data_IF_608921419060
#
_entry.id   IF_608921419060
#
_cell.length_a   1.000
_cell.length_b   1.000
_cell.length_c   1.000
_cell.angle_alpha   90.00
_cell.angle_beta   90.00
_cell.angle_gamma   90.00
#
_symmetry.space_group_name_H-M   'P 1'
#
loop_
_entity.id
_entity.type
_entity.pdbx_description
1 polymer ?
#
# COMPACT_ATOMS: atom_id res chain seq x y z
N UNK A 1 -15.41 -4.23 2.30
CA UNK A 1 -13.95 -3.51 1.65
C UNK A 1 -14.43 -2.17 1.45
N UNK A 2 -13.82 -1.12 1.99
CA UNK A 2 -14.35 0.12 1.96
C UNK A 2 -12.77 0.84 1.75
N UNK A 3 -12.70 1.34 0.94
CA UNK A 3 -11.94 2.05 0.14
C UNK A 3 -12.41 3.58 0.01
N UNK A 4 -11.40 4.56 1.23
CA UNK A 4 -11.75 5.96 1.75
C UNK A 4 -10.78 6.54 1.21
N UNK A 5 -11.12 7.74 0.45
CA UNK A 5 -10.34 8.46 -0.78
C UNK A 5 -10.90 10.00 0.86
N UNK A 6 -9.29 10.12 1.41
CA UNK A 6 -9.45 11.87 1.62
C UNK A 6 -8.55 12.87 0.94
N UNK A 7 -9.62 13.56 0.15
CA UNK A 7 -8.94 14.38 -0.37
C UNK A 7 -7.65 15.29 -0.40
N UNK A 8 -7.36 15.23 0.84
CA UNK A 8 -6.29 16.09 1.48
C UNK A 8 -4.97 15.77 1.36
N UNK A 9 -4.29 14.59 1.34
CA UNK A 9 -3.26 13.98 0.78
C UNK A 9 -3.03 12.60 1.52
N UNK A 10 -3.96 12.26 2.08
CA UNK A 10 -4.40 11.01 3.02
C UNK A 10 -5.34 9.52 1.81
N UNK A 11 -4.96 8.45 1.47
CA UNK A 11 -5.48 7.54 1.26
C UNK A 11 -5.53 6.48 2.68
N UNK A 12 -6.94 5.93 2.69
CA UNK A 12 -7.02 4.85 3.51
C UNK A 12 -7.73 3.70 3.21
N UNK A 13 -6.91 2.59 3.38
CA UNK A 13 -7.38 1.09 3.00
C UNK A 13 -7.76 0.50 3.99
N UNK A 14 -9.01 0.24 4.17
CA UNK A 14 -9.90 -0.41 5.08
C UNK A 14 -10.84 -1.67 4.76
N UNK A 15 -9.80 -2.94 5.10
CA UNK A 15 -10.81 -3.98 4.86
C UNK A 15 -10.06 -5.13 5.06
N UNK A 16 -10.77 -6.23 6.02
CA UNK A 16 -10.25 -7.72 5.60
C UNK A 16 -9.82 -7.85 4.19
N UNK A 17 -8.74 -8.90 4.17
CA UNK A 17 -8.63 -9.56 2.95
C UNK A 17 -8.50 -8.84 1.97
N UNK A 18 -7.72 -8.13 1.13
CA UNK A 18 -7.65 -7.33 0.10
C UNK A 18 -7.28 -7.93 -1.48
N UNK A 19 -7.97 -8.47 -2.28
CA UNK A 19 -7.74 -9.12 -3.95
C UNK A 19 -7.09 -8.48 -4.22
N UNK A 20 -6.22 -9.28 -5.28
CA UNK A 20 -6.24 -8.69 -6.85
C UNK A 20 -6.70 -7.66 -7.82
N UNK A 21 -8.05 -7.52 -7.39
CA UNK A 21 -9.56 -6.91 -8.03
C UNK A 21 -9.44 -5.69 -6.62
N UNK A 22 -8.82 -5.44 -5.68
CA UNK A 22 -8.96 -3.92 -5.28
C UNK A 22 -7.30 -3.15 -5.27
N UNK A 23 -6.56 -3.78 -5.67
CA UNK A 23 -5.30 -3.02 -6.19
C UNK A 23 -5.55 -2.83 -8.02
N UNK A 24 -6.24 -3.47 -8.55
CA UNK A 24 -6.75 -2.72 -10.22
C UNK A 24 -7.73 -1.84 -9.70
N UNK A 25 -9.19 -1.82 -8.97
CA UNK A 25 -9.99 -0.80 -8.28
C UNK A 25 -9.04 0.35 -8.14
N UNK A 26 -7.90 0.48 -7.40
CA UNK A 26 -7.21 1.82 -6.77
C UNK A 26 -6.36 2.34 -8.26
N UNK A 27 -5.37 1.51 -8.90
CA UNK A 27 -4.95 1.74 -9.46
C UNK A 27 -6.34 2.04 -11.00
N UNK A 28 -7.48 2.29 -11.23
CA UNK A 28 -8.29 2.84 -11.90
C UNK A 28 -8.82 3.73 -11.40
N UNK A 29 -9.28 3.91 -10.12
CA UNK A 29 -9.63 5.40 -9.38
C UNK A 29 -8.44 6.64 -9.36
N UNK A 30 -7.40 5.89 -9.41
CA UNK A 30 -6.30 6.93 -9.58
C UNK A 30 -6.50 7.27 -10.92
N UNK A 31 -6.40 6.93 -12.31
CA UNK A 31 -6.64 7.24 -13.43
C UNK A 31 -7.63 8.31 -14.01
N UNK A 32 -8.54 8.37 -12.98
CA UNK A 32 -9.55 9.67 -12.84
C UNK A 32 -9.89 10.86 -11.54
N UNK A 33 -8.96 10.85 -11.04
CA UNK A 33 -8.74 11.91 -9.73
C UNK A 33 -7.91 12.57 -10.21
N UNK A 34 -7.89 14.17 -9.83
CA UNK A 34 -7.40 15.06 -9.96
C UNK A 34 -6.21 15.08 -9.16
N UNK A 35 -5.15 15.76 -9.80
CA UNK A 35 -3.82 15.29 -9.14
C UNK A 35 -3.77 15.66 -7.40
N UNK A 36 -3.62 15.15 -6.51
CA UNK A 36 -3.77 15.51 -4.98
C UNK A 36 -2.15 16.30 -4.95
N UNK A 37 -2.27 16.62 -4.04
CA UNK A 37 -0.87 17.27 -3.18
C UNK A 37 0.17 16.04 -3.39
N UNK A 38 1.62 16.52 -3.47
CA UNK A 38 2.72 15.37 -3.39
C UNK A 38 3.53 15.79 -2.62
N UNK A 39 3.74 14.61 -1.76
CA UNK A 39 3.78 13.27 -1.60
C UNK A 39 2.29 12.78 -1.26
N UNK A 40 1.85 11.66 -1.08
CA UNK A 40 0.60 10.60 -1.25
C UNK A 40 1.05 9.86 0.05
N UNK A 41 0.04 9.83 1.24
CA UNK A 41 0.43 9.01 2.31
C UNK A 41 -0.82 7.96 2.30
N UNK A 42 -0.48 6.22 2.53
CA UNK A 42 -1.36 5.50 2.11
C UNK A 42 -1.41 4.81 3.53
N UNK A 43 -2.46 4.94 4.29
CA UNK A 43 -2.33 3.73 5.33
C UNK A 43 -3.04 2.54 5.15
N UNK A 44 -2.92 1.50 5.78
CA UNK A 44 -2.84 0.11 5.34
C UNK A 44 -3.15 -0.87 6.49
N UNK A 45 -3.81 0.17 7.80
CA UNK A 45 -3.98 -1.12 9.29
C UNK A 45 -5.05 -1.79 8.43
N UNK A 46 -6.30 -2.22 7.66
CA UNK A 46 -6.56 -2.73 7.37
C UNK A 46 -6.44 -4.18 6.64
N UNK A 47 -5.33 -4.03 6.09
CA UNK A 47 -5.01 -4.56 4.52
C UNK A 47 -4.48 -6.14 5.16
N UNK A 48 -4.61 -7.16 4.66
CA UNK A 48 -4.13 -8.35 4.94
C UNK A 48 -3.78 -9.07 3.67
N UNK A 49 -2.62 -9.78 4.15
CA UNK A 49 -2.02 -10.35 2.19
C UNK A 49 -1.60 -12.28 2.65
N UNK A 50 -2.71 -12.26 2.53
CA UNK A 50 -2.93 -14.17 3.25
C UNK A 50 -2.03 -14.97 1.56
N UNK A 51 -1.60 -13.87 0.25
CA UNK A 51 -1.15 -15.25 -0.84
C UNK A 51 0.22 -14.58 -1.07
N UNK A 52 0.89 -14.71 -1.86
CA UNK A 52 2.08 -14.26 -2.69
C UNK A 52 1.26 -13.51 -3.84
N UNK A 53 0.21 -13.61 -4.13
CA UNK A 53 0.01 -13.33 -5.35
C UNK A 53 -0.77 -11.38 -5.22
N UNK A 54 -1.44 -11.59 -4.08
CA UNK A 54 -2.22 -10.91 -3.08
C UNK A 54 -0.52 -9.46 -3.09
N UNK A 55 0.10 -9.59 -2.48
CA UNK A 55 1.49 -9.04 -2.40
C UNK A 55 2.02 -8.82 -3.61
N UNK A 56 1.88 -9.17 -4.49
CA UNK A 56 2.48 -8.81 -6.06
C UNK A 56 1.59 -7.85 -6.53
N UNK A 57 0.33 -7.88 -6.70
CA UNK A 57 -0.48 -6.97 -7.05
C UNK A 57 -0.25 -5.40 -6.26
N UNK A 58 -0.38 -5.68 -4.65
CA UNK A 58 -0.33 -4.46 -4.16
C UNK A 58 1.27 -3.85 -4.54
N UNK A 59 2.23 -4.54 -4.41
CA UNK A 59 3.51 -4.13 -5.18
C UNK A 59 3.40 -3.75 -6.15
N UNK A 60 2.87 -4.00 -7.10
CA UNK A 60 2.53 -2.78 -8.38
C UNK A 60 1.60 -1.73 -8.45
N UNK A 61 0.78 -2.18 -7.11
CA UNK A 61 0.23 -0.93 -7.09
C UNK A 61 0.90 0.01 -6.24
N UNK A 62 1.72 0.11 -5.51
CA UNK A 62 2.52 1.30 -4.46
C UNK A 62 3.56 1.43 -5.56
N UNK A 63 3.85 0.57 -6.60
CA UNK A 63 5.28 1.13 -7.80
C UNK A 63 4.24 2.25 -8.22
N UNK A 64 2.72 2.11 -8.58
CA UNK A 64 1.88 2.76 -9.72
C UNK A 64 1.92 4.37 -9.19
N UNK A 65 1.34 3.99 -7.73
CA UNK A 65 1.21 4.87 -6.66
C UNK A 65 2.53 5.96 -6.65
N UNK A 66 3.55 5.14 -6.62
CA UNK A 66 5.01 6.32 -6.59
C UNK A 66 5.06 6.69 -8.02
N UNK A 67 4.56 6.28 -8.90
CA UNK A 67 5.18 6.52 -10.38
C UNK A 67 4.05 8.02 -10.76
N UNK A 68 2.89 7.96 -10.27
CA UNK A 68 1.65 8.81 -10.80
C UNK A 68 2.36 10.11 -9.53
N UNK A 69 2.11 10.33 -8.70
CA UNK A 69 2.57 11.26 -7.35
C UNK A 69 3.96 11.29 -6.70
N UNK A 70 5.02 10.42 -7.98
CA UNK A 70 6.62 11.15 -7.08
C UNK A 70 7.21 10.49 -6.25
N UNK A 71 6.33 10.28 -5.10
CA UNK A 71 6.40 9.83 -3.77
C UNK A 71 5.07 9.03 -2.98
N UNK A 72 5.53 8.05 -2.26
CA UNK A 72 4.67 7.18 -1.48
C UNK A 72 4.85 7.45 -0.15
N UNK A 73 4.22 7.74 0.59
CA UNK A 73 4.28 6.98 1.97
C UNK A 73 3.54 6.42 2.43
N UNK A 74 4.01 5.02 2.93
CA UNK A 74 3.28 3.08 3.14
C UNK A 74 3.42 3.55 4.72
N UNK A 75 1.87 3.41 5.56
CA UNK A 75 1.72 3.70 7.46
C UNK A 75 0.83 2.38 7.59
N UNK A 76 1.52 2.03 8.30
CA UNK A 76 1.36 0.28 8.80
C UNK A 76 1.10 -0.33 7.33
N UNK A 77 2.16 -0.63 6.93
CA UNK A 77 2.39 -1.84 5.98
C UNK A 77 2.17 -3.22 6.80
N UNK A 78 1.63 -4.11 6.17
CA UNK A 78 1.89 -5.26 6.22
C UNK A 78 3.35 -6.08 6.46
N UNK A 79 3.47 -6.84 7.11
CA UNK A 79 4.48 -6.82 7.13
C UNK A 79 5.41 -7.90 5.59
N UNK A 80 4.22 -9.07 4.65
CA UNK A 80 4.55 -9.34 3.87
C UNK A 80 4.78 -8.42 2.68
N UNK A 81 4.26 -7.01 2.86
CA UNK A 81 4.58 -5.97 1.09
C UNK A 81 5.94 -5.04 2.20
N UNK A 82 6.29 -5.20 3.25
CA UNK A 82 7.16 -4.39 3.82
C UNK A 82 8.69 -5.23 3.28
N UNK A 83 8.59 -6.51 3.39
CA UNK A 83 9.96 -7.38 3.29
C UNK A 83 9.69 -7.58 1.51
N UNK A 84 9.17 -7.41 0.78
CA UNK A 84 8.99 -7.90 -0.68
C UNK A 84 9.19 -6.41 -1.09
N UNK A 85 8.98 -5.34 -0.77
CA UNK A 85 9.53 -3.85 -1.20
C UNK A 85 10.80 -4.08 -0.92
N UNK A 86 11.12 -4.18 0.46
CA UNK A 86 12.96 -4.36 0.53
C UNK A 86 13.45 -5.17 -0.30
N UNK A 87 13.00 -6.59 -0.18
CA UNK A 87 13.54 -7.75 -1.19
C UNK A 87 14.39 -7.16 -2.45
N UNK A 88 13.23 -6.69 -3.16
CA UNK A 88 13.34 -6.24 -4.26
C UNK A 88 13.83 -4.94 -4.95
N UNK A 89 14.29 -3.97 -3.19
CA UNK A 89 14.95 -3.15 -3.82
C UNK A 89 14.32 -1.47 -4.37
N UNK A 90 12.79 -1.74 -4.13
CA UNK A 90 11.96 -0.30 -4.30
C UNK A 90 12.17 0.66 -3.29
N UNK A 91 12.48 0.69 -2.07
CA UNK A 91 12.92 1.29 -1.07
C UNK A 91 14.04 2.14 -1.27
N UNK A 92 15.22 1.20 -2.49
CA UNK A 92 16.34 2.18 -2.54
C UNK A 92 16.53 3.61 -2.78
N UNK A 93 15.40 4.23 -3.49
CA UNK A 93 15.29 4.95 -4.42
C UNK A 93 14.85 6.13 -3.28
N UNK A 94 13.99 6.11 -2.23
CA UNK A 94 13.93 6.92 -1.17
C UNK A 94 12.38 7.59 -1.63
N UNK A 95 11.63 7.18 -3.09
CA UNK A 95 10.31 7.42 -3.41
C UNK A 95 8.98 6.77 -2.93
N UNK A 96 10.00 5.94 -2.03
CA UNK A 96 8.68 4.85 -1.12
C UNK A 96 9.30 4.50 0.26
N UNK A 97 8.41 5.15 1.46
CA UNK A 97 8.79 5.60 2.63
C UNK A 97 7.61 4.36 3.16
N UNK A 98 8.56 3.43 4.35
CA UNK A 98 7.91 3.35 4.71
C UNK A 98 7.58 3.49 6.53
N UNK A 99 6.57 3.77 7.06
CA UNK A 99 6.46 4.32 8.42
C UNK A 99 5.58 3.78 9.31
N UNK A 100 6.01 2.95 10.45
CA UNK A 100 5.68 1.84 11.24
C UNK A 100 5.18 0.80 10.53
N UNK A 101 6.03 -0.25 9.62
CA UNK A 101 5.17 -1.43 9.06
C UNK A 101 4.66 -1.76 10.26
N UNK A 102 3.77 -3.05 10.19
CA UNK A 102 3.51 -4.34 11.00
C UNK A 102 4.01 -5.26 11.08
N UNK A 103 4.56 -5.52 12.27
CA UNK A 103 5.20 -6.88 12.67
C UNK A 103 3.88 -7.93 12.23
N UNK A 104 3.88 -8.45 11.66
CA UNK A 104 3.12 -10.30 11.68
C UNK A 104 3.98 -11.34 12.26
N UNK A 105 4.52 -10.90 13.75
CA UNK A 105 4.39 -12.01 14.49
C UNK A 105 3.08 -12.43 15.38
N UNK A 106 2.89 -13.48 14.12
CA UNK A 106 2.01 -14.90 14.86
C UNK A 106 1.89 -14.91 16.39
N UNK A 107 0.57 -14.85 16.81
CA UNK A 107 0.27 -15.19 18.65
C UNK A 107 1.31 -16.26 18.34
N UNK A 108 2.38 -16.70 18.84
CA UNK A 108 3.28 -18.16 19.55
C UNK A 108 1.88 -17.96 20.56
N UNK A 109 1.20 -18.70 19.96
CA UNK A 109 0.08 -19.07 21.61
C UNK A 109 1.15 -20.10 22.21
N UNK A 110 1.83 -19.98 23.31
CA UNK A 110 2.31 -20.64 24.08
C UNK A 110 1.42 -21.14 24.90
#
# INVERSE_FOLDING_TARGET
MSLVFTWADHLTVDGDSVSEDAATLLSAALRGAPPPPRPITVQLFGLDLDTGMATVAWHQTVRALRDHFGSVTLVEAPQMLAHSLYKVGDLADGRIVLVMPRSDEGLTAN
#
